data_IF_373515247379
#
_entry.id   IF_373515247379
#
_cell.length_a   1.000
_cell.length_b   1.000
_cell.length_c   1.000
_cell.angle_alpha   90.00
_cell.angle_beta   90.00
_cell.angle_gamma   90.00
#
_symmetry.space_group_name_H-M   'P 1'
#
loop_
_entity.id
_entity.type
_entity.pdbx_description
1 polymer ?
#
# COMPACT_ATOMS: atom_id res chain seq x y z
N UNK A 1 -11.41 27.14 -75.31
CA UNK A 1 -10.96 27.29 -73.80
C UNK A 1 -11.30 26.44 -73.12
N UNK A 2 -10.14 25.68 -72.32
CA UNK A 2 -10.56 24.90 -71.19
C UNK A 2 -9.69 25.02 -70.11
N UNK A 3 -9.67 25.30 -68.93
CA UNK A 3 -9.28 25.59 -67.75
C UNK A 3 -9.25 24.58 -67.04
N UNK A 4 -7.71 24.47 -67.08
CA UNK A 4 -7.14 23.39 -66.09
C UNK A 4 -7.18 24.12 -64.14
N UNK A 5 -8.27 23.00 -64.24
CA UNK A 5 -8.11 23.11 -62.92
C UNK A 5 -6.84 22.59 -62.16
N UNK A 6 -6.10 23.56 -61.47
CA UNK A 6 -5.00 23.40 -60.59
C UNK A 6 -5.69 22.14 -59.01
N UNK A 7 -5.50 20.98 -59.17
CA UNK A 7 -5.89 20.22 -57.29
C UNK A 7 -4.43 20.55 -56.37
N UNK A 8 -4.91 20.98 -55.68
CA UNK A 8 -4.38 21.26 -54.24
C UNK A 8 -4.58 19.96 -53.57
N UNK A 9 -3.26 19.46 -53.55
CA UNK A 9 -3.11 18.42 -52.81
C UNK A 9 -2.79 18.48 -51.38
N UNK A 10 -4.25 17.71 -50.28
CA UNK A 10 -3.70 18.43 -48.90
C UNK A 10 -2.78 17.92 -48.55
N UNK A 11 -2.24 18.77 -48.11
CA UNK A 11 -0.90 18.43 -46.74
C UNK A 11 -1.35 17.66 -45.14
N UNK A 12 -0.80 16.46 -45.69
CA UNK A 12 -0.44 16.05 -44.08
C UNK A 12 -0.17 16.68 -43.36
N UNK A 13 -0.71 16.94 -41.92
CA UNK A 13 0.22 17.71 -40.93
C UNK A 13 1.85 16.86 -41.05
N UNK A 14 2.12 15.70 -41.35
CA UNK A 14 3.81 15.24 -41.58
C UNK A 14 4.19 14.92 -43.10
N UNK A 15 4.78 15.65 -43.48
CA UNK A 15 5.98 15.07 -45.12
C UNK A 15 6.77 14.02 -44.81
N UNK A 16 6.93 12.80 -46.09
CA UNK A 16 7.98 12.01 -46.00
C UNK A 16 9.17 13.07 -46.25
N UNK A 17 9.40 14.31 -46.75
CA UNK A 17 10.72 15.26 -46.85
C UNK A 17 11.15 15.57 -45.22
N UNK A 18 10.04 16.24 -44.30
CA UNK A 18 10.25 16.33 -43.09
C UNK A 18 10.75 15.44 -42.18
N UNK A 19 10.56 14.00 -42.52
CA UNK A 19 11.31 12.85 -42.11
C UNK A 19 12.42 12.63 -42.10
N UNK A 20 12.73 12.57 -43.82
CA UNK A 20 13.79 12.70 -44.10
C UNK A 20 15.31 13.33 -43.84
N UNK A 21 14.14 14.65 -43.34
CA UNK A 21 15.52 16.15 -42.88
C UNK A 21 15.72 15.44 -41.22
N UNK A 22 14.95 15.50 -40.17
CA UNK A 22 14.62 14.91 -39.50
C UNK A 22 16.25 13.92 -38.85
N UNK A 23 15.72 12.74 -39.75
CA UNK A 23 17.26 11.17 -39.84
C UNK A 23 18.30 12.14 -40.35
N UNK A 24 18.51 12.55 -41.40
CA UNK A 24 19.80 13.33 -41.26
C UNK A 24 20.53 14.27 -40.03
N UNK A 25 19.60 15.11 -39.77
CA UNK A 25 20.42 15.40 -38.84
C UNK A 25 20.05 14.64 -37.24
N UNK A 26 19.90 13.82 -36.97
CA UNK A 26 20.29 12.98 -35.90
C UNK A 26 21.19 11.58 -36.73
N UNK A 27 21.62 11.29 -38.05
CA UNK A 27 22.71 10.71 -38.06
C UNK A 27 23.64 11.41 -38.18
N UNK A 28 23.74 12.85 -38.46
CA UNK A 28 25.12 13.38 -38.11
C UNK A 28 25.57 13.74 -36.80
N UNK A 29 24.64 13.80 -36.03
CA UNK A 29 24.61 14.25 -34.40
C UNK A 29 24.28 12.72 -33.92
N UNK A 30 25.01 11.55 -34.52
CA UNK A 30 24.91 9.99 -33.58
C UNK A 30 25.04 10.50 -32.33
N UNK A 31 26.00 10.74 -31.77
CA UNK A 31 26.14 11.03 -30.38
C UNK A 31 26.13 11.76 -29.84
N UNK A 32 24.80 12.74 -29.55
CA UNK A 32 23.94 13.30 -29.07
C UNK A 32 22.59 12.49 -28.50
N UNK A 33 22.19 11.32 -29.60
CA UNK A 33 21.42 10.38 -29.42
C UNK A 33 21.89 9.19 -28.42
N UNK A 34 23.33 8.74 -28.87
CA UNK A 34 23.61 7.71 -27.56
C UNK A 34 23.63 8.82 -25.96
N UNK A 35 24.26 9.92 -25.95
CA UNK A 35 23.97 10.75 -24.52
C UNK A 35 22.56 10.89 -23.94
N UNK A 36 21.84 10.95 -25.38
CA UNK A 36 20.35 11.17 -24.56
C UNK A 36 19.86 9.77 -23.95
N UNK A 37 20.17 9.13 -24.77
CA UNK A 37 19.34 7.62 -24.20
C UNK A 37 20.28 7.37 -23.20
N UNK A 38 21.65 7.25 -23.03
CA UNK A 38 22.60 7.07 -21.79
C UNK A 38 21.62 7.57 -20.38
N UNK A 39 21.46 8.89 -20.62
CA UNK A 39 21.29 9.95 -19.84
C UNK A 39 19.35 9.75 -19.19
N UNK A 40 19.14 9.51 -20.40
CA UNK A 40 17.72 8.70 -19.78
C UNK A 40 17.87 7.36 -19.10
N UNK A 41 18.77 6.87 -19.24
CA UNK A 41 18.51 5.24 -19.07
C UNK A 41 18.96 5.87 -17.16
N UNK A 42 20.09 6.28 -17.06
CA UNK A 42 20.21 7.11 -15.96
C UNK A 42 19.40 7.35 -15.29
N UNK A 43 18.58 8.21 -15.58
CA UNK A 43 17.33 8.81 -14.83
C UNK A 43 16.36 8.38 -14.69
N UNK A 44 16.28 7.20 -15.33
CA UNK A 44 15.14 6.49 -15.18
C UNK A 44 15.65 5.04 -13.95
N UNK A 45 16.71 4.65 -13.85
CA UNK A 45 16.96 4.03 -13.01
C UNK A 45 17.15 4.70 -11.30
N UNK A 46 17.48 6.04 -11.27
CA UNK A 46 17.41 6.60 -10.18
C UNK A 46 15.70 7.30 -9.86
N UNK A 47 15.45 7.41 -11.08
CA UNK A 47 13.69 7.51 -10.46
C UNK A 47 12.97 6.01 -9.92
N UNK A 48 13.64 5.19 -10.45
CA UNK A 48 13.04 3.77 -10.54
C UNK A 48 13.40 2.81 -8.91
N UNK A 49 14.95 3.49 -8.12
CA UNK A 49 15.05 2.86 -7.18
C UNK A 49 14.26 3.64 -6.01
N UNK A 50 14.12 4.81 -6.30
CA UNK A 50 13.08 5.91 -5.02
C UNK A 50 11.58 5.24 -5.24
N UNK A 51 11.02 4.11 -6.16
CA UNK A 51 9.57 4.04 -6.06
C UNK A 51 9.54 2.68 -4.86
N UNK A 52 8.69 2.73 -3.86
CA UNK A 52 8.46 1.78 -2.87
C UNK A 52 8.06 0.33 -3.86
N UNK A 53 8.90 -0.56 -3.42
CA UNK A 53 7.91 -1.98 -3.77
C UNK A 53 7.38 -2.35 -3.14
N UNK A 54 5.90 -3.46 -3.95
CA UNK A 54 4.70 -3.62 -3.75
C UNK A 54 5.00 -5.18 -3.77
N UNK A 55 4.43 -5.60 -2.67
CA UNK A 55 4.01 -7.46 -2.24
C UNK A 55 3.00 -7.78 -2.62
N UNK A 56 2.37 -8.72 -3.46
CA UNK A 56 1.40 -9.66 -3.67
C UNK A 56 1.25 -10.25 -2.46
N UNK A 57 0.19 -10.99 -1.86
CA UNK A 57 -0.05 -12.35 -0.69
C UNK A 57 -1.17 -12.31 -1.19
N UNK A 58 -1.08 -14.18 -1.51
CA UNK A 58 -3.02 -14.62 -1.69
C UNK A 58 -3.09 -16.29 -0.74
N UNK A 59 -4.18 -16.11 -0.72
CA UNK A 59 -5.03 -17.53 0.19
C UNK A 59 -5.89 -18.04 -0.40
N UNK A 60 -6.47 -18.85 0.07
CA UNK A 60 -7.67 -20.23 -0.27
C UNK A 60 -8.40 -20.58 -0.19
N UNK A 61 -9.87 -20.24 0.32
CA UNK A 61 -10.59 -20.49 1.51
C UNK A 61 -11.60 -21.52 0.36
N UNK A 62 -11.54 -22.54 0.76
CA UNK A 62 -12.57 -23.90 0.58
C UNK A 62 -13.90 -23.26 1.64
N UNK A 63 -14.88 -23.38 0.32
CA UNK A 63 -16.21 -23.00 1.02
C UNK A 63 -16.89 -24.40 1.90
N UNK A 64 -17.53 -24.60 2.66
CA UNK A 64 -17.88 -25.90 3.07
C UNK A 64 -19.41 -25.87 2.13
N UNK A 65 -19.64 -27.28 0.86
CA UNK A 65 -20.83 -27.61 1.27
C UNK A 65 -21.97 -28.17 1.83
N UNK A 66 -22.73 -27.01 1.94
CA UNK A 66 -24.26 -27.20 2.90
C UNK A 66 -24.57 -28.33 2.37
N UNK A 67 -24.72 -29.38 2.95
CA UNK A 67 -24.97 -30.81 2.98
C UNK A 67 -26.35 -30.93 1.44
N UNK A 68 -25.47 -31.71 0.36
CA UNK A 68 -26.30 -31.91 -0.54
C UNK A 68 -27.26 -32.16 -0.38
N UNK A 69 -27.97 -31.56 -0.88
CA UNK A 69 -29.76 -31.77 -1.40
C UNK A 69 -29.78 -33.05 -2.48
N UNK A 70 -30.20 -34.01 -2.16
CA UNK A 70 -30.27 -35.34 -3.04
C UNK A 70 -31.08 -34.66 -4.44
N UNK A 71 -30.05 -34.68 -5.49
CA UNK A 71 -30.42 -33.95 -7.06
C UNK A 71 -30.38 -34.98 -7.63
N UNK A 72 -30.99 -36.09 -7.13
CA UNK A 72 -30.98 -37.31 -8.43
C UNK A 72 -31.80 -37.29 -9.88
N UNK A 73 -32.16 -36.18 -10.29
CA UNK A 73 -32.63 -35.61 -12.13
C UNK A 73 -32.26 -34.55 -12.00
N UNK A 74 -31.72 -35.29 -13.51
CA UNK A 74 -30.82 -34.30 -14.58
C UNK A 74 -31.68 -32.94 -14.67
N UNK A 75 -32.68 -32.65 -14.12
CA UNK A 75 -33.70 -31.09 -14.52
C UNK A 75 -33.03 -30.59 -13.46
N UNK A 76 -32.40 -30.85 -11.88
CA UNK A 76 -31.49 -30.18 -11.07
C UNK A 76 -30.28 -30.00 -10.88
N UNK A 77 -29.61 -30.39 -11.74
CA UNK A 77 -28.60 -30.00 -11.72
C UNK A 77 -27.69 -29.00 -12.15
N UNK A 78 -28.64 -27.69 -13.23
CA UNK A 78 -28.33 -27.24 -14.05
C UNK A 78 -29.06 -25.50 -12.54
N UNK A 79 -30.02 -26.34 -11.70
CA UNK A 79 -30.33 -25.51 -10.55
C UNK A 79 -29.42 -25.42 -9.38
N UNK A 80 -28.88 -26.72 -8.98
CA UNK A 80 -27.91 -26.78 -8.10
C UNK A 80 -26.64 -25.82 -8.31
N UNK A 81 -26.37 -25.54 -9.66
CA UNK A 81 -25.49 -25.02 -10.04
C UNK A 81 -25.28 -23.16 -9.93
N UNK A 82 -26.77 -22.93 -10.35
CA UNK A 82 -27.11 -21.49 -10.18
C UNK A 82 -27.23 -21.08 -8.33
N UNK A 83 -28.49 -22.26 -7.12
CA UNK A 83 -27.34 -21.90 -6.24
C UNK A 83 -26.19 -21.86 -5.36
N UNK A 84 -25.56 -22.55 -5.69
CA UNK A 84 -23.76 -22.61 -5.65
C UNK A 84 -23.30 -21.16 -5.81
N UNK A 85 -23.71 -21.08 -7.26
CA UNK A 85 -22.99 -19.18 -7.47
C UNK A 85 -23.55 -18.16 -6.49
N UNK A 86 -25.20 -18.57 -6.57
CA UNK A 86 -25.91 -17.29 -5.12
C UNK A 86 -24.60 -17.42 -4.14
N UNK A 87 -24.51 -18.66 -3.33
CA UNK A 87 -24.06 -18.90 -2.21
C UNK A 87 -22.44 -18.07 -2.38
N UNK A 88 -21.82 -18.54 -3.12
CA UNK A 88 -20.35 -17.86 -3.74
C UNK A 88 -20.04 -16.48 -3.70
N UNK A 89 -21.01 -15.63 -4.41
CA UNK A 89 -21.48 -14.03 -4.30
C UNK A 89 -21.51 -13.75 -3.14
N UNK A 90 -22.29 -14.28 -2.07
CA UNK A 90 -23.06 -13.96 -0.43
C UNK A 90 -21.74 -14.14 0.22
N UNK A 91 -20.41 -15.01 -0.11
CA UNK A 91 -19.66 -15.55 0.90
C UNK A 91 -18.45 -14.53 0.56
N UNK A 92 -18.45 -14.10 -1.33
CA UNK A 92 -17.53 -13.23 -1.49
C UNK A 92 -18.06 -11.87 -0.68
N UNK A 93 -18.90 -11.47 -0.68
CA UNK A 93 -19.83 -9.94 0.15
C UNK A 93 -19.59 -9.89 1.60
N UNK A 94 -19.52 -11.29 2.71
CA UNK A 94 -19.11 -11.07 3.60
C UNK A 94 -17.67 -10.99 4.16
N UNK A 95 -17.03 -11.32 2.89
CA UNK A 95 -15.36 -11.52 3.05
C UNK A 95 -14.90 -9.81 2.70
N UNK A 96 -15.73 -9.51 2.09
CA UNK A 96 -15.47 -7.89 1.49
C UNK A 96 -16.49 -7.03 2.04
N UNK A 97 -16.67 -7.54 3.71
CA UNK A 97 -17.45 -6.77 4.63
C UNK A 97 -16.79 -5.81 5.49
N UNK A 98 -17.29 -4.44 5.66
CA UNK A 98 -16.20 -3.53 6.67
C UNK A 98 -16.13 -4.22 8.30
N UNK A 99 -17.62 -4.68 8.56
CA UNK A 99 -17.27 -5.35 9.56
C UNK A 99 -16.53 -7.07 10.28
N UNK A 100 -16.28 -7.62 9.41
CA UNK A 100 -15.44 -8.47 8.93
C UNK A 100 -13.55 -8.59 8.80
N UNK A 101 -13.55 -7.31 8.02
CA UNK A 101 -12.35 -6.72 7.99
C UNK A 101 -11.75 -5.67 9.61
N UNK A 102 -12.71 -4.96 9.96
CA UNK A 102 -12.58 -4.34 10.60
C UNK A 102 -12.61 -5.42 12.27
N UNK A 103 -13.08 -6.45 12.27
CA UNK A 103 -12.84 -7.46 13.65
C UNK A 103 -11.49 -8.13 12.85
N UNK A 104 -10.49 -8.23 12.09
CA UNK A 104 -10.01 -8.72 11.37
C UNK A 104 -8.25 -7.48 11.75
N UNK A 105 -8.89 -6.57 11.15
CA UNK A 105 -8.31 -5.62 11.53
C UNK A 105 -7.48 -5.14 13.40
N UNK A 106 -8.64 -5.51 13.68
CA UNK A 106 -8.38 -5.18 15.50
C UNK A 106 -7.62 -6.63 16.31
N UNK A 107 -7.26 -7.41 15.72
CA UNK A 107 -6.65 -8.22 15.65
C UNK A 107 -4.34 -8.07 15.43
N UNK A 108 -5.03 -6.67 14.41
CA UNK A 108 -3.55 -6.94 14.05
C UNK A 108 -3.46 -4.84 14.68
N UNK A 109 -1.46 -5.00 15.21
CA UNK A 109 -1.21 -3.65 15.18
C UNK A 109 -1.07 -2.84 13.63
N UNK A 110 -1.78 -2.49 13.35
CA UNK A 110 -2.09 -1.71 11.54
C UNK A 110 -2.12 -0.44 11.55
N UNK A 111 -2.60 0.04 13.21
CA UNK A 111 -3.15 1.67 13.66
C UNK A 111 -2.07 2.39 13.17
N UNK A 112 -0.25 2.05 13.22
CA UNK A 112 0.58 2.57 13.02
C UNK A 112 1.58 2.48 11.76
N UNK A 113 1.75 3.28 11.11
CA UNK A 113 3.04 3.14 10.01
C UNK A 113 4.29 3.76 11.11
N UNK A 114 5.46 2.57 10.32
CA UNK A 114 6.37 3.53 11.12
C UNK A 114 7.94 3.63 9.22
N UNK A 115 8.61 4.37 9.64
CA UNK A 115 8.87 4.70 8.10
C UNK A 115 10.75 5.00 8.73
N UNK A 116 12.16 4.62 8.55
CA UNK A 116 13.08 5.21 8.20
C UNK A 116 13.40 6.40 7.56
N UNK A 117 13.74 7.41 7.54
CA UNK A 117 14.08 8.32 6.77
C UNK A 117 15.26 8.12 6.19
N UNK A 118 15.74 7.80 4.87
CA UNK A 118 16.58 7.84 4.36
C UNK A 118 17.15 9.18 3.31
N UNK A 119 18.15 9.32 3.87
CA UNK A 119 18.49 10.46 1.95
C UNK A 119 17.84 10.42 0.98
N UNK A 120 18.15 9.09 0.51
CA UNK A 120 17.22 8.47 -0.73
C UNK A 120 15.83 8.27 -1.25
N UNK A 121 15.68 7.14 -0.15
CA UNK A 121 14.27 6.34 0.11
C UNK A 121 13.64 6.51 1.12
N UNK A 122 12.48 6.78 1.53
CA UNK A 122 12.05 6.07 2.63
C UNK A 122 11.13 4.87 2.32
N UNK A 123 11.08 4.24 3.71
CA UNK A 123 11.35 2.71 3.92
C UNK A 123 10.10 2.76 5.00
N UNK A 124 8.77 2.01 4.73
CA UNK A 124 8.26 1.74 5.31
C UNK A 124 8.82 0.00 6.10
N UNK A 125 8.45 0.19 7.75
CA UNK A 125 9.36 -0.74 8.30
C UNK A 125 8.29 -1.22 9.30
N UNK A 126 8.46 -2.47 10.10
CA UNK A 126 7.12 -3.30 10.49
C UNK A 126 8.03 -4.00 11.32
N UNK A 127 7.82 -3.80 12.86
CA UNK A 127 8.61 -4.66 13.92
C UNK A 127 10.09 -4.67 13.78
N UNK A 128 10.77 -3.87 13.40
CA UNK A 128 12.20 -3.61 13.13
C UNK A 128 13.02 -2.26 14.08
N UNK A 129 11.90 -1.28 14.28
CA UNK A 129 12.27 -0.22 15.00
C UNK A 129 12.61 -0.51 16.71
N UNK A 130 13.46 0.39 17.19
CA UNK A 130 14.09 0.15 18.56
C UNK A 130 12.79 0.99 19.40
N UNK A 131 11.79 1.49 18.51
CA UNK A 131 10.30 1.76 19.85
C UNK A 131 9.36 1.17 19.35
N UNK A 132 8.11 1.29 20.10
CA UNK A 132 7.09 1.33 19.65
C UNK A 132 5.80 2.67 20.04
N UNK A 133 5.26 2.51 19.22
CA UNK A 133 4.32 3.74 19.28
C UNK A 133 2.47 3.59 19.71
N UNK A 134 1.95 3.93 21.03
CA UNK A 134 0.70 3.49 20.86
C UNK A 134 -0.38 5.70 20.94
N UNK A 135 -0.93 5.47 20.27
CA UNK A 135 -1.60 6.83 20.07
C UNK A 135 -2.76 6.89 19.84
N UNK A 136 -3.61 7.73 20.37
CA UNK A 136 -4.72 8.13 20.48
C UNK A 136 -4.92 10.16 20.27
N UNK A 137 -5.31 9.89 18.29
CA UNK A 137 -5.59 10.87 18.03
C UNK A 137 -6.75 11.44 18.34
N UNK A 138 -6.86 12.70 19.06
CA UNK A 138 -7.95 13.98 19.74
C UNK A 138 -8.53 14.33 18.52
N UNK A 139 -7.42 15.27 18.23
CA UNK A 139 -8.04 15.89 16.48
C UNK A 139 -7.97 15.24 15.34
N UNK A 140 -8.52 14.99 14.52
CA UNK A 140 -8.74 13.82 13.10
C UNK A 140 -7.67 14.63 11.92
N UNK A 141 -7.75 16.07 12.02
CA UNK A 141 -6.53 16.31 11.07
C UNK A 141 -4.84 16.11 11.48
N UNK A 142 -4.97 15.36 12.46
CA UNK A 142 -3.36 14.62 12.38
C UNK A 142 -3.73 13.30 11.91
N UNK A 143 -4.70 12.25 12.07
CA UNK A 143 -4.93 11.28 11.25
C UNK A 143 -3.91 11.44 9.69
N UNK A 144 -3.50 10.03 9.48
CA UNK A 144 -2.42 10.26 7.99
C UNK A 144 -1.63 11.25 7.77
N UNK A 145 -1.27 12.04 9.27
CA UNK A 145 -0.13 13.02 9.28
C UNK A 145 1.15 12.48 9.97
N UNK A 146 2.44 12.66 9.46
CA UNK A 146 3.18 11.97 9.89
C UNK A 146 3.46 12.59 11.12
N UNK A 147 4.41 11.98 12.42
CA UNK A 147 4.86 12.68 13.48
C UNK A 147 6.69 12.15 13.30
N UNK A 148 7.56 13.13 13.36
CA UNK A 148 8.66 12.44 13.07
C UNK A 148 9.10 12.32 14.59
N UNK A 149 10.19 11.77 14.67
CA UNK A 149 11.01 10.69 16.01
C UNK A 149 12.05 10.74 15.67
N UNK A 150 12.61 11.46 16.68
CA UNK A 150 14.54 11.39 17.01
C UNK A 150 14.82 10.91 18.19
N UNK A 151 15.94 9.65 18.25
CA UNK A 151 16.25 9.34 19.64
C UNK A 151 17.46 10.37 20.32
N UNK A 152 17.21 11.21 21.09
CA UNK A 152 18.31 12.04 21.22
C UNK A 152 19.34 10.95 22.47
N UNK A 153 18.82 10.50 23.52
CA UNK A 153 19.34 9.70 24.57
C UNK A 153 18.89 8.03 24.52
N UNK A 154 19.00 7.80 25.75
CA UNK A 154 18.48 5.74 26.08
C UNK A 154 17.28 6.40 26.55
N UNK A 155 17.18 7.50 27.14
CA UNK A 155 15.62 7.64 28.07
C UNK A 155 14.72 8.34 27.16
N UNK A 156 15.35 9.30 26.65
CA UNK A 156 14.68 10.58 25.71
C UNK A 156 14.66 10.73 24.14
N UNK A 157 13.54 10.96 23.56
CA UNK A 157 13.26 11.11 22.61
C UNK A 157 12.89 12.51 21.76
N UNK A 158 12.74 12.96 21.12
CA UNK A 158 11.89 14.44 20.24
C UNK A 158 11.24 14.08 19.29
N UNK A 159 9.94 14.18 19.44
CA UNK A 159 8.70 14.63 18.93
C UNK A 159 8.68 15.72 18.14
N UNK A 160 8.45 15.73 16.81
CA UNK A 160 8.12 16.66 16.19
C UNK A 160 7.12 16.59 14.95
N UNK A 161 5.90 17.71 15.03
CA UNK A 161 4.50 17.17 13.94
C UNK A 161 3.71 18.49 13.86
N UNK A 162 3.16 18.62 12.68
CA UNK A 162 2.40 19.69 11.91
C UNK A 162 1.18 19.68 12.52
N UNK A 163 1.07 20.72 13.34
CA UNK A 163 -0.58 20.82 13.98
C UNK A 163 -1.37 21.91 13.22
N UNK A 164 -0.74 22.39 12.06
CA UNK A 164 -1.92 23.05 11.02
C UNK A 164 -1.65 24.38 11.48
N UNK A 165 -0.95 24.91 12.56
CA UNK A 165 -0.48 26.31 12.91
C UNK A 165 1.22 26.35 13.04
N UNK A 166 1.72 25.44 12.87
CA UNK A 166 3.38 25.45 12.36
C UNK A 166 3.40 23.95 13.37
N UNK A 167 4.82 23.68 12.88
CA UNK A 167 5.79 22.28 13.38
C UNK A 167 6.08 22.54 14.94
N UNK A 168 5.17 21.85 15.69
CA UNK A 168 5.82 21.94 17.17
C UNK A 168 6.98 20.78 17.47
N UNK A 169 7.91 21.34 18.06
CA UNK A 169 8.98 20.44 18.73
C UNK A 169 8.64 20.32 20.21
N UNK A 170 9.35 18.71 20.67
CA UNK A 170 9.50 18.45 21.87
C UNK A 170 10.27 17.27 22.62
N UNK A 171 10.85 17.74 23.41
CA UNK A 171 11.21 16.26 23.99
C UNK A 171 10.63 15.59 25.05
N UNK A 172 10.45 14.29 24.83
CA UNK A 172 9.99 13.47 26.16
C UNK A 172 10.44 12.16 26.70
N UNK A 173 11.03 11.60 27.41
CA UNK A 173 10.76 10.27 28.10
C UNK A 173 10.50 9.31 27.14
N UNK A 174 10.87 7.90 27.53
CA UNK A 174 10.21 6.86 26.81
C UNK A 174 9.91 6.17 27.82
N UNK A 175 8.32 5.38 27.74
CA UNK A 175 7.75 4.77 28.72
C UNK A 175 6.87 5.97 29.16
N UNK A 176 6.73 6.88 29.24
CA UNK A 176 5.32 7.97 30.04
C UNK A 176 4.30 7.74 28.64
N UNK A 177 3.53 8.33 29.69
CA UNK A 177 2.03 9.00 29.04
C UNK A 177 2.14 10.58 28.57
N UNK A 178 2.07 10.62 27.08
CA UNK A 178 2.28 12.27 26.81
C UNK A 178 0.76 12.23 26.75
N UNK A 179 0.23 13.26 27.33
CA UNK A 179 -0.91 13.93 27.54
C UNK A 179 -1.09 15.66 26.47
N UNK A 180 -0.99 15.63 25.47
CA UNK A 180 -0.89 16.98 24.19
C UNK A 180 -2.69 17.29 23.91
N UNK A 181 -3.33 18.11 23.57
CA UNK A 181 -4.54 18.65 23.35
C UNK A 181 -4.56 18.19 22.14
N UNK A 182 -3.81 18.10 21.62
CA UNK A 182 -4.22 17.19 20.04
C UNK A 182 -4.06 15.65 20.06
N UNK A 183 -3.74 14.95 20.94
CA UNK A 183 -3.16 13.38 21.29
C UNK A 183 -2.83 13.00 22.19
N UNK A 184 -3.04 11.72 22.61
CA UNK A 184 -2.51 11.10 23.65
C UNK A 184 -1.43 9.58 23.15
N UNK A 185 -0.59 10.03 23.51
CA UNK A 185 0.86 9.14 22.91
C UNK A 185 1.10 8.44 24.15
N UNK A 186 2.32 7.37 23.60
CA UNK A 186 2.92 6.57 24.52
C UNK A 186 4.11 5.71 23.55
N UNK A 187 5.11 5.92 23.72
CA UNK A 187 6.08 5.74 23.11
C UNK A 187 6.82 4.44 23.87
N UNK A 188 7.07 3.52 23.67
CA UNK A 188 7.40 2.52 24.39
C UNK A 188 9.47 2.06 23.93
N UNK A 189 10.22 1.37 25.05
CA UNK A 189 11.47 1.19 23.74
C UNK A 189 10.90 -0.63 23.61
N UNK A 190 12.00 -0.78 22.95
CA UNK A 190 11.50 -2.31 22.52
C UNK A 190 13.25 -2.68 23.18
N UNK A 191 14.01 -3.94 23.78
CA UNK A 191 14.91 -4.08 24.15
C UNK A 191 15.91 -3.92 23.26
N UNK A 192 15.92 -3.46 21.81
CA UNK A 192 16.46 -3.15 21.15
C UNK A 192 17.27 -2.31 21.16
N UNK A 193 17.10 -0.94 22.16
CA UNK A 193 17.90 0.07 22.65
C UNK A 193 18.96 -0.65 23.94
N UNK A 194 19.98 -0.98 23.29
CA UNK A 194 21.43 -1.34 24.15
C UNK A 194 22.11 0.27 23.88
N UNK A 195 22.76 0.37 24.84
CA UNK A 195 23.79 1.56 25.03
C UNK A 195 24.68 1.42 23.93
N UNK A 196 25.38 0.30 22.78
CA UNK A 196 26.06 0.20 22.29
C UNK A 196 25.66 0.64 20.82
N UNK A 197 24.11 0.67 20.92
CA UNK A 197 23.31 0.83 19.55
C UNK A 197 22.73 2.67 19.23
N UNK A 198 22.69 2.77 20.61
CA UNK A 198 22.26 4.31 20.52
C UNK A 198 22.76 5.22 19.28
N UNK A 199 23.76 5.60 19.10
CA UNK A 199 24.86 6.47 18.35
C UNK A 199 23.94 6.27 16.94
N UNK A 200 24.10 4.84 16.68
CA UNK A 200 22.97 4.33 15.20
C UNK A 200 22.05 5.01 14.99
N UNK A 201 21.28 4.90 16.25
CA UNK A 201 20.14 5.35 15.96
C UNK A 201 19.71 6.28 16.37
N UNK A 202 20.06 7.18 16.96
CA UNK A 202 20.16 8.55 17.21
C UNK A 202 20.70 9.61 15.92
N UNK A 203 21.29 8.55 15.01
CA UNK A 203 21.58 9.06 13.68
C UNK A 203 20.79 9.06 13.10
N UNK A 204 19.26 8.02 12.73
CA UNK A 204 18.50 7.98 12.09
C UNK A 204 17.88 9.14 12.65
N UNK A 205 16.53 9.14 11.26
CA UNK A 205 15.42 9.77 11.21
C UNK A 205 14.32 8.83 11.29
N UNK A 206 13.49 8.88 12.08
CA UNK A 206 12.20 8.04 12.46
C UNK A 206 11.39 8.50 11.93
N UNK A 207 9.65 8.23 11.37
CA UNK A 207 9.04 8.64 11.48
C UNK A 207 7.51 7.61 11.27
N UNK A 208 6.55 8.09 12.29
CA UNK A 208 5.27 7.27 12.25
C UNK A 208 3.96 8.15 11.65
N UNK A 209 3.10 7.15 11.06
CA UNK A 209 2.03 8.10 10.87
C UNK A 209 0.76 6.79 11.84
N UNK A 210 0.04 7.78 12.18
CA UNK A 210 -1.35 7.02 12.83
C UNK A 210 -2.18 7.03 12.04
N UNK A 211 -3.56 6.24 11.56
CA UNK A 211 -4.37 5.65 10.98
C UNK A 211 -5.52 5.86 11.56
N UNK A 212 -6.62 6.25 10.45
CA UNK A 212 -8.06 6.09 11.50
C UNK A 212 -8.22 4.89 11.09
N UNK A 213 -9.44 4.67 11.87
CA UNK A 213 -9.69 3.19 11.86
C UNK A 213 -10.48 2.63 10.48
N UNK A 214 -11.43 4.13 10.25
CA UNK A 214 -12.30 3.52 8.77
C UNK A 214 -11.50 3.83 7.93
N UNK A 215 -10.31 4.75 7.54
CA UNK A 215 -9.30 4.76 7.00
C UNK A 215 -8.99 3.57 6.61
N UNK A 216 -8.14 2.84 7.62
CA UNK A 216 -7.71 1.47 7.55
C UNK A 216 -8.45 -0.04 7.36
N UNK A 217 -9.74 0.21 7.23
CA UNK A 217 -10.68 -0.69 6.77
C UNK A 217 -10.86 -0.54 5.59
N UNK A 218 -10.83 0.59 4.97
CA UNK A 218 -11.71 0.91 3.73
C UNK A 218 -10.40 0.57 3.06
N UNK A 219 -9.30 0.80 3.35
CA UNK A 219 -7.55 0.44 2.47
C UNK A 219 -7.62 -0.71 2.32
N UNK A 220 -7.74 -2.28 3.06
CA UNK A 220 -7.88 -3.21 2.87
C UNK A 220 -8.83 -3.78 2.26
N UNK A 221 -10.62 -3.18 2.68
CA UNK A 221 -11.48 -3.52 1.74
C UNK A 221 -11.04 -3.13 0.02
N UNK A 222 -11.06 -1.48 -0.31
CA UNK A 222 -10.59 -1.77 -2.06
C UNK A 222 -9.59 -2.09 -2.18
N UNK A 223 -8.63 -2.60 -1.51
CA UNK A 223 -7.03 -3.17 -1.73
C UNK A 223 -7.34 -4.78 -2.15
N UNK A 224 -7.83 -5.36 -1.36
CA UNK A 224 -8.77 -7.00 -1.73
C UNK A 224 -8.95 -7.02 -2.68
N UNK A 225 -8.86 -8.29 -3.75
CA UNK A 225 -9.84 -8.81 -4.39
C UNK A 225 -10.12 -10.31 -4.32
N UNK A 226 -10.84 -10.68 -4.03
CA UNK A 226 -11.83 -11.73 -4.16
C UNK A 226 -12.59 -12.41 -5.48
N UNK A 227 -11.68 -13.57 -5.35
CA UNK A 227 -12.17 -14.32 -6.94
C UNK A 227 -12.34 -15.88 -6.80
N UNK A 228 -13.78 -16.18 -6.99
CA UNK A 228 -13.94 -17.99 -7.26
C UNK A 228 -12.79 -18.47 -8.56
N UNK A 229 -12.40 -19.54 -8.01
CA UNK A 229 -11.55 -20.52 -9.03
C UNK A 229 -12.46 -21.19 -9.58
N UNK A 230 -12.59 -21.04 -11.10
CA UNK A 230 -13.20 -21.77 -11.66
C UNK A 230 -13.92 -23.37 -11.71
N UNK A 231 -15.13 -22.92 -11.56
CA UNK A 231 -15.59 -24.94 -11.68
C UNK A 231 -15.19 -25.30 -9.99
N UNK A 232 -14.99 -24.67 -9.63
CA UNK A 232 -14.67 -24.81 -7.75
C UNK A 232 -15.71 -24.18 -6.94
N UNK A 233 -15.61 -24.54 -5.57
CA UNK A 233 -16.14 -23.28 -4.19
C UNK A 233 -15.01 -23.10 -3.83
N UNK A 234 -13.81 -22.94 -4.00
CA UNK A 234 -12.53 -22.22 -3.62
C UNK A 234 -12.23 -21.08 -4.15
N UNK A 235 -12.43 -20.06 -3.03
CA UNK A 235 -12.32 -18.43 -3.10
C UNK A 235 -10.91 -17.95 -2.95
N UNK A 236 -9.90 -17.28 -3.83
CA UNK A 236 -9.15 -16.42 -3.27
C UNK A 236 -8.77 -15.51 -3.67
N UNK A 237 -8.41 -14.81 -2.38
CA UNK A 237 -8.53 -13.70 -2.03
C UNK A 237 -6.78 -12.71 -2.13
N UNK A 238 -6.80 -12.10 -2.66
CA UNK A 238 -5.62 -11.52 -2.61
C UNK A 238 -5.13 -9.84 -2.10
N UNK A 239 -4.20 -9.71 -1.66
CA UNK A 239 -4.17 -8.54 -0.90
C UNK A 239 -2.74 -7.97 -1.43
N UNK A 240 -2.28 -6.63 -1.50
CA UNK A 240 -1.12 -6.14 -2.12
C UNK A 240 -0.83 -5.07 -0.61
N UNK A 241 0.91 -5.39 -0.55
CA UNK A 241 1.05 -4.54 0.57
C UNK A 241 2.69 -4.01 -0.05
N UNK A 242 2.87 -2.85 0.55
CA UNK A 242 4.62 -2.64 0.40
C UNK A 242 5.68 -3.27 1.49
N UNK A 243 4.91 -3.80 3.18
CA UNK A 243 5.46 -5.17 3.57
C UNK A 243 4.92 -6.34 3.19
N UNK A 244 5.83 -7.41 3.07
CA UNK A 244 5.63 -8.61 2.67
C UNK A 244 4.51 -9.02 3.84
N UNK A 245 5.28 -8.80 5.02
CA UNK A 245 4.44 -9.69 6.47
C UNK A 245 3.04 -9.29 6.90
N UNK A 246 2.92 -7.83 6.35
CA UNK A 246 1.58 -7.03 6.73
C UNK A 246 0.45 -8.20 5.95
N UNK A 247 0.55 -7.75 4.59
CA UNK A 247 -0.27 -8.78 3.95
C UNK A 247 -0.61 -9.84 3.77
N UNK A 248 0.60 -10.78 4.48
CA UNK A 248 0.07 -12.56 5.16
C UNK A 248 -0.69 -12.36 6.08
N UNK A 249 -0.25 -11.21 7.06
CA UNK A 249 -0.61 -11.54 8.43
C UNK A 249 -2.29 -11.30 8.29
N UNK A 250 -2.26 -10.06 7.66
CA UNK A 250 -3.69 -9.89 6.93
C UNK A 250 -4.53 -10.93 6.77
N UNK A 251 -4.19 -11.74 5.42
CA UNK A 251 -5.22 -12.69 4.72
C UNK A 251 -5.08 -13.87 5.84
N UNK A 252 -3.72 -14.44 6.76
CA UNK A 252 -4.02 -15.19 7.66
C UNK A 252 -4.99 -15.20 8.57
N UNK A 253 -5.21 -13.88 9.17
CA UNK A 253 -6.32 -13.51 10.41
C UNK A 253 -7.85 -13.64 9.61
N UNK A 254 -7.40 -12.80 8.24
CA UNK A 254 -9.13 -12.65 7.50
C UNK A 254 -9.60 -13.82 7.71
N UNK A 255 -8.79 -15.07 7.33
CA UNK A 255 -9.34 -16.43 6.87
C UNK A 255 -9.67 -16.74 7.80
N UNK A 256 -8.99 -16.99 9.76
CA UNK A 256 -9.13 -17.10 11.06
C UNK A 256 -10.65 -16.86 10.79
N UNK A 257 -10.46 -14.90 11.36
CA UNK A 257 -12.08 -14.51 11.47
C UNK A 257 -13.29 -14.80 10.34
N UNK A 258 -12.95 -15.13 9.47
CA UNK A 258 -13.99 -15.91 8.11
C UNK A 258 -14.39 -16.86 8.73
N UNK A 259 -13.86 -18.46 8.88
CA UNK A 259 -14.12 -19.70 9.15
C UNK A 259 -14.32 -19.45 10.48
N UNK A 260 -14.00 -18.53 11.67
CA UNK A 260 -14.69 -18.78 12.80
C UNK A 260 -16.16 -17.87 12.59
N UNK A 261 -16.34 -17.02 11.96
CA UNK A 261 -17.58 -17.15 11.55
C UNK A 261 -18.94 -17.46 11.01
N UNK A 262 -18.35 -18.55 10.32
CA UNK A 262 -19.18 -19.57 9.39
C UNK A 262 -18.83 -20.92 10.23
#
# INVERSE_FOLDING_TARGET
MAAQRQQQKGGGIIEASDLRYFIRVFSRNWYLVVVAVLLSAVLSYLYSYKIPEVYGASTQILLKDKEVYNYQSQVYQNIGYVAAYGDIINQKRVLTSYDLIDKTLGKLDFDVSYYIIGRFKTSEVYHALPFEVSINVLDPKLNGKPFDLRIVDPDHFELSYDSGSGIITKQHPFGEDIADKDFLLRVERTERILPKHIERLAASDYQFVPHDRNWLVNKYKYGMQVENLEYTTILQVTVEDQIPIKAKLFLDSLSAQYIHYT
#
